data_IF_783772108425
#
_entry.id   IF_783772108425
#
_cell.length_a   1.000
_cell.length_b   1.000
_cell.length_c   1.000
_cell.angle_alpha   90.00
_cell.angle_beta   90.00
_cell.angle_gamma   90.00
#
_symmetry.space_group_name_H-M   'P 1'
#
loop_
_entity.id
_entity.type
_entity.pdbx_description
1 polymer ?
#
# COMPACT_ATOMS: atom_id res chain seq x y z
N UNK A 1 6.77 4.30 11.15
CA UNK A 1 6.52 4.81 9.72
C UNK A 1 7.61 3.56 8.70
N UNK A 2 6.65 3.05 7.90
CA UNK A 2 7.51 1.95 7.12
C UNK A 2 7.42 2.13 5.83
N UNK A 3 8.51 1.99 5.20
CA UNK A 3 8.59 1.73 3.81
C UNK A 3 9.23 0.26 3.16
N UNK A 4 8.43 0.14 2.05
CA UNK A 4 8.83 -1.38 1.46
C UNK A 4 8.98 -0.86 -0.64
N UNK A 5 9.87 -1.18 -0.84
CA UNK A 5 10.20 -1.47 -2.51
C UNK A 5 9.63 -3.00 -2.93
N UNK A 6 8.89 -3.03 -3.78
CA UNK A 6 8.77 -4.14 -4.34
C UNK A 6 8.29 -3.97 -5.57
N UNK A 7 8.64 -4.67 -7.10
CA UNK A 7 7.64 -4.86 -8.11
C UNK A 7 8.13 -3.34 -9.03
N UNK A 8 9.14 -2.73 -8.81
CA UNK A 8 8.86 -1.52 -8.88
C UNK A 8 8.19 -0.13 -8.44
N UNK A 9 7.58 -0.62 -7.27
CA UNK A 9 6.84 0.23 -6.19
C UNK A 9 7.23 0.62 -5.40
N UNK A 10 6.94 1.74 -4.43
CA UNK A 10 7.28 1.65 -3.16
C UNK A 10 5.84 1.80 -2.19
N UNK A 11 5.71 1.38 -1.36
CA UNK A 11 4.77 0.77 -0.50
C UNK A 11 4.98 1.64 0.80
N UNK A 12 4.71 2.72 1.03
CA UNK A 12 4.97 3.73 2.17
C UNK A 12 3.37 3.55 3.06
N UNK A 13 4.00 3.39 4.48
CA UNK A 13 2.68 3.08 5.33
C UNK A 13 2.68 3.99 6.93
N UNK A 14 2.38 4.41 7.43
CA UNK A 14 2.72 4.75 9.14
C UNK A 14 1.94 3.62 10.29
N UNK A 15 3.08 2.88 11.05
CA UNK A 15 2.36 2.24 11.61
C UNK A 15 1.68 2.41 13.03
N UNK A 16 1.56 3.94 13.19
CA UNK A 16 0.56 4.39 14.54
C UNK A 16 -0.49 5.15 13.94
N UNK A 17 -0.54 4.79 12.70
CA UNK A 17 -2.18 5.02 12.05
C UNK A 17 -3.21 4.39 12.39
N UNK A 18 -4.13 5.65 12.70
CA UNK A 18 -5.42 5.19 13.11
C UNK A 18 -6.19 4.56 12.24
N UNK A 19 -6.82 3.86 12.74
CA UNK A 19 -8.30 3.00 11.50
C UNK A 19 -9.30 4.29 10.81
N UNK A 20 -9.16 4.45 9.22
CA UNK A 20 -8.55 3.26 8.58
C UNK A 20 -6.95 3.08 8.10
N UNK A 21 -6.57 2.44 8.25
CA UNK A 21 -5.00 2.26 8.14
C UNK A 21 -4.73 2.32 6.41
N UNK A 22 -3.59 3.12 6.15
CA UNK A 22 -3.81 2.88 4.52
C UNK A 22 -2.40 2.92 4.51
N UNK A 23 -2.11 2.25 3.03
CA UNK A 23 -0.85 2.81 2.40
C UNK A 23 -0.58 3.49 0.82
N UNK A 24 0.23 4.09 0.57
CA UNK A 24 0.34 4.94 -0.29
C UNK A 24 1.36 4.33 -1.28
N UNK A 25 0.88 4.36 -2.56
CA UNK A 25 1.70 3.25 -3.62
C UNK A 25 2.17 4.74 -4.49
N UNK A 26 3.86 4.46 -4.46
CA UNK A 26 4.46 5.21 -5.40
C UNK A 26 5.05 4.85 -6.78
N UNK A 27 5.44 5.43 -7.71
CA UNK A 27 6.20 4.68 -8.91
C UNK A 27 7.04 5.98 -9.31
N UNK A 28 7.94 5.97 -9.46
CA UNK A 28 8.71 7.22 -9.67
C UNK A 28 8.82 8.17 -8.71
N UNK A 29 8.90 7.88 -7.59
CA UNK A 29 8.86 8.80 -6.50
C UNK A 29 7.28 9.88 -6.79
N UNK A 30 6.38 9.37 -7.71
CA UNK A 30 5.21 10.01 -7.55
C UNK A 30 3.43 8.88 -7.12
N UNK A 31 2.94 10.19 -6.31
CA UNK A 31 1.61 9.32 -5.59
C UNK A 31 1.06 8.59 -6.94
N UNK A 32 0.69 7.43 -6.86
CA UNK A 32 -0.46 6.57 -7.60
C UNK A 32 -1.29 6.31 -7.38
N UNK A 33 -1.19 5.52 -5.72
CA UNK A 33 -2.51 5.53 -5.28
C UNK A 33 -2.81 5.37 -3.44
N UNK A 34 -3.63 5.82 -2.94
CA UNK A 34 -3.84 5.49 -1.87
C UNK A 34 -5.09 4.32 -1.14
N UNK A 35 -4.66 3.60 -0.45
CA UNK A 35 -4.99 2.09 -0.37
C UNK A 35 -5.41 1.98 1.14
N UNK A 36 -6.71 2.00 1.35
CA UNK A 36 -7.04 1.18 2.73
C UNK A 36 -6.55 -0.57 3.00
N UNK A 37 -6.33 -0.69 4.37
CA UNK A 37 -5.66 -2.18 4.42
C UNK A 37 -6.82 -2.98 5.16
N UNK A 38 -7.44 -2.17 5.86
CA UNK A 38 -8.64 -3.27 6.96
C UNK A 38 -9.98 -3.31 6.27
N UNK A 39 -10.05 -2.92 4.99
CA UNK A 39 -11.61 -3.62 4.55
C UNK A 39 -11.33 -3.73 3.10
N UNK A 40 -10.05 -4.62 2.80
CA UNK A 40 -10.33 -4.89 1.13
C UNK A 40 -9.69 -4.68 0.07
N UNK A 41 -8.35 -4.07 0.82
CA UNK A 41 -7.33 -3.05 0.01
C UNK A 41 -8.16 -1.98 -0.70
N UNK A 42 -8.96 -1.58 -0.48
CA UNK A 42 -10.29 -0.16 -0.78
C UNK A 42 -9.42 0.57 -1.33
N UNK A 43 -9.36 0.98 -2.52
CA UNK A 43 -8.80 2.00 -3.35
C UNK A 43 -9.21 3.62 -2.52
N UNK A 44 -9.26 4.42 -1.81
CA UNK A 44 -9.26 5.70 -1.59
C UNK A 44 -8.61 7.09 -2.42
N UNK A 45 -7.84 6.59 -2.99
CA UNK A 45 -7.31 7.52 -4.56
C UNK A 45 -6.88 6.80 -5.06
N UNK A 46 -6.74 7.58 -6.35
CA UNK A 46 -5.75 6.38 -7.79
C UNK A 46 -6.76 5.64 -8.35
N UNK A 47 -5.60 4.95 -8.86
CA UNK A 47 -5.77 3.58 -9.49
C UNK A 47 -4.80 2.70 -9.01
N UNK A 48 -5.40 1.51 -8.27
CA UNK A 48 -4.24 0.50 -8.64
C UNK A 48 -4.56 -1.02 -9.73
N UNK A 49 -3.55 -1.83 -10.27
CA UNK A 49 -3.58 -2.77 -11.00
C UNK A 49 -3.54 -3.46 -10.61
N UNK A 50 -4.16 -5.10 -11.36
CA UNK A 50 -3.71 -6.27 -10.66
C UNK A 50 -2.66 -6.70 -9.99
N UNK A 51 -1.51 -6.13 -10.62
CA UNK A 51 -0.28 -6.82 -10.01
C UNK A 51 0.30 -5.74 -8.71
N UNK A 52 -0.04 -4.70 -8.25
CA UNK A 52 -0.41 -3.89 -7.49
C UNK A 52 -0.86 -4.21 -6.07
N UNK A 53 -2.55 -5.07 -6.57
CA UNK A 53 -2.95 -5.70 -5.92
C UNK A 53 -2.81 -6.45 -5.15
N UNK A 54 -2.12 -7.69 -5.89
CA UNK A 54 -0.75 -9.00 -5.96
C UNK A 54 -0.10 -8.82 -4.93
N UNK A 55 0.90 -7.56 -5.37
CA UNK A 55 1.93 -7.18 -4.37
C UNK A 55 1.64 -6.59 -3.02
N UNK A 56 0.87 -6.08 -2.84
CA UNK A 56 -0.08 -5.59 -1.10
C UNK A 56 -0.76 -6.83 -0.66
N UNK A 57 -1.35 -7.71 -1.14
CA UNK A 57 -1.76 -8.70 -0.24
C UNK A 57 -0.52 -9.73 0.08
N UNK A 58 0.64 -10.14 -0.49
CA UNK A 58 1.35 -10.82 -0.74
C UNK A 58 2.51 -9.93 0.62
N UNK A 59 2.70 -8.33 0.62
CA UNK A 59 3.33 -7.26 2.12
C UNK A 59 2.13 -7.60 2.94
N UNK A 60 1.06 -7.66 2.78
CA UNK A 60 0.23 -7.68 4.28
C UNK A 60 0.57 -9.53 5.21
N UNK A 61 -0.06 -10.61 3.98
CA UNK A 61 0.70 -11.31 4.27
C UNK A 61 1.73 -12.00 5.00
N UNK A 62 2.75 -11.03 4.55
CA UNK A 62 4.23 -10.94 5.41
C UNK A 62 4.64 -10.60 6.34
N UNK A 63 3.58 -9.69 6.75
CA UNK A 63 3.91 -8.62 7.58
C UNK A 63 4.99 -7.36 7.14
N UNK A 64 5.06 -7.00 6.14
CA UNK A 64 5.77 -6.26 6.12
C UNK A 64 4.95 -5.02 5.93
N UNK A 65 3.70 -4.73 5.75
CA UNK A 65 2.71 -3.50 5.51
C UNK A 65 1.31 -4.23 6.07
N UNK A 66 1.17 -2.90 7.36
CA UNK A 66 -0.01 -3.11 8.42
C UNK A 66 -0.09 -1.21 8.86
#
# INVERSE_FOLDING_TARGET
MGRVRRGGYIFDFWVGDHPPRHVHVLRDRRLIAKVELDRDLTVMEGKINWRIRKILAELVKEGLVK
#
